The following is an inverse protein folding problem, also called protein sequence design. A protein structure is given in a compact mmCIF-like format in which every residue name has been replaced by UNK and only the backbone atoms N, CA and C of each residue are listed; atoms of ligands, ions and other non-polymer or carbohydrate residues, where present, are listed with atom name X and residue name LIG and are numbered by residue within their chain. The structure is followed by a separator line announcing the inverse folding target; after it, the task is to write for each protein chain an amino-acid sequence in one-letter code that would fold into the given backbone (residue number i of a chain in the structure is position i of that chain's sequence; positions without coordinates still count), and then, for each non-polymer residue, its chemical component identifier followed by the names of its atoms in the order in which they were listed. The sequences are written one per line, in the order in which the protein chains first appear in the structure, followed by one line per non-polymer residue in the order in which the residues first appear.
data_IF_462710613249
#
_entry.id   IF_462710613249
#
_cell.length_a   1.000
_cell.length_b   1.000
_cell.length_c   1.000
_cell.angle_alpha   90.00
_cell.angle_beta   90.00
_cell.angle_gamma   90.00
#
_symmetry.space_group_name_H-M   'P 1'
#
loop_
_entity.id
_entity.type
_entity.pdbx_description
1 polymer ?
#
# COMPACT_ATOMS: atom_id res chain seq x y z
N UNK A 1 14.58 0.29 -1.37
CA UNK A 1 15.12 1.36 -0.91
C UNK A 1 13.39 2.34 -0.54
N UNK A 2 13.26 2.76 0.51
CA UNK A 2 12.35 3.21 0.99
C UNK A 2 12.33 4.72 0.24
N UNK A 3 10.71 4.79 0.23
CA UNK A 3 10.40 6.21 -1.09
C UNK A 3 10.04 7.08 -0.09
N UNK A 4 10.47 7.65 1.29
CA UNK A 4 10.37 8.53 2.37
C UNK A 4 10.60 9.85 1.71
N UNK A 5 11.21 9.96 1.11
CA UNK A 5 11.57 11.31 0.22
C UNK A 5 10.82 11.50 -1.01
N UNK A 6 10.96 10.51 -1.76
CA UNK A 6 10.93 10.68 -3.53
C UNK A 6 8.60 10.35 -3.57
N UNK A 7 8.46 10.13 -1.93
CA UNK A 7 6.96 9.84 -1.53
C UNK A 7 6.57 7.69 -2.73
N UNK A 8 6.76 8.27 -3.91
CA UNK A 8 6.96 6.47 -4.56
C UNK A 8 7.70 6.44 -5.15
N UNK A 9 8.20 5.12 -5.26
CA UNK A 9 9.35 4.48 -5.71
C UNK A 9 8.48 3.35 -6.93
N UNK A 10 8.79 3.17 -8.26
CA UNK A 10 8.93 2.52 -9.02
C UNK A 10 9.87 1.02 -9.08
N UNK A 11 9.54 -0.08 -9.27
CA UNK A 11 10.02 -0.86 -9.83
C UNK A 11 10.15 -1.68 -10.88
N UNK A 12 10.69 -2.13 -11.77
CA UNK A 12 10.44 -2.99 -13.30
C UNK A 12 10.91 -4.34 -12.39
N UNK A 13 9.39 -5.05 -12.91
CA UNK A 13 9.73 -6.71 -12.62
C UNK A 13 8.51 -7.34 -13.48
N UNK A 14 8.35 -8.84 -13.63
CA UNK A 14 6.98 -9.05 -14.48
C UNK A 14 5.95 -8.71 -13.89
N UNK A 15 5.58 -8.07 -13.18
CA UNK A 15 4.47 -7.05 -12.65
C UNK A 15 5.06 -6.00 -12.21
N UNK A 16 4.56 -4.87 -12.89
CA UNK A 16 5.23 -3.17 -12.66
C UNK A 16 4.98 -3.47 -10.92
N UNK A 17 5.55 -2.96 -9.57
CA UNK A 17 5.48 -2.59 -8.63
C UNK A 17 5.52 -1.59 -8.13
N UNK A 18 4.51 -0.59 -7.38
CA UNK A 18 4.77 0.84 -6.76
C UNK A 18 4.63 0.83 -5.77
N UNK A 19 5.76 1.36 -4.97
CA UNK A 19 6.34 1.52 -3.69
C UNK A 19 6.06 2.61 -3.20
N UNK A 20 4.66 3.16 -2.09
CA UNK A 20 4.48 4.37 -1.78
C UNK A 20 4.59 4.35 0.15
N UNK A 21 5.34 5.76 0.39
CA UNK A 21 5.09 5.73 1.47
C UNK A 21 4.84 7.50 1.91
N UNK A 22 3.23 7.08 2.46
CA UNK A 22 2.37 8.44 2.63
C UNK A 22 2.42 9.14 4.15
N UNK A 23 3.76 8.92 4.39
CA UNK A 23 3.99 9.74 5.93
C UNK A 23 4.10 10.70 5.90
N UNK A 24 3.97 11.56 4.85
CA UNK A 24 4.03 13.25 4.22
C UNK A 24 2.74 13.67 3.85
N UNK A 25 1.61 12.69 3.48
CA UNK A 25 0.71 13.09 2.38
C UNK A 25 -0.32 13.13 3.69
N UNK A 26 -0.98 14.39 3.77
CA UNK A 26 -1.82 14.71 4.75
C UNK A 26 -3.38 14.83 4.36
N UNK A 27 -3.85 14.20 3.16
CA UNK A 27 -5.19 13.99 2.39
C UNK A 27 -5.21 13.52 1.69
N UNK A 28 -6.29 12.74 1.20
CA UNK A 28 -7.10 11.91 -0.32
C UNK A 28 -6.38 13.00 -1.52
N UNK A 29 -6.74 14.35 -1.40
CA UNK A 29 -6.64 15.24 -2.65
C UNK A 29 -5.04 15.32 -2.78
N UNK A 30 -4.04 15.38 -1.91
CA UNK A 30 -2.82 15.20 -2.11
C UNK A 30 -2.51 13.86 -2.58
N UNK A 31 -3.09 13.19 -2.39
CA UNK A 31 -2.76 11.45 -2.99
C UNK A 31 -3.21 11.58 -4.54
N UNK A 32 -4.52 12.25 -5.08
CA UNK A 32 -4.77 11.83 -5.91
C UNK A 32 -3.88 12.97 -7.16
N UNK A 33 -3.36 13.80 -6.23
CA UNK A 33 -2.62 15.04 -7.29
C UNK A 33 -1.26 14.78 -7.67
N UNK A 34 -0.50 13.36 -6.69
CA UNK A 34 0.37 12.96 -6.45
C UNK A 34 0.21 12.15 -8.06
N UNK A 35 -0.91 11.27 -8.75
CA UNK A 35 -1.27 10.34 -9.29
C UNK A 35 -1.38 9.25 -8.77
N UNK A 36 -1.71 9.03 -7.48
CA UNK A 36 -1.83 8.14 -6.71
C UNK A 36 -2.94 6.96 -7.12
N UNK A 37 -4.02 7.87 -7.27
CA UNK A 37 -5.13 6.74 -7.73
C UNK A 37 -5.15 5.92 -9.11
N UNK A 38 -4.15 6.50 -10.04
CA UNK A 38 -3.86 5.74 -10.98
C UNK A 38 -2.76 4.53 -11.20
N UNK A 39 -2.33 4.92 -10.04
CA UNK A 39 -1.12 3.56 -9.85
C UNK A 39 -1.91 2.74 -8.81
N UNK A 40 -2.82 2.75 -8.04
CA UNK A 40 -3.74 2.04 -7.26
C UNK A 40 -4.99 0.84 -8.26
N UNK A 41 -5.05 1.62 -9.63
CA UNK A 41 -5.98 0.68 -10.17
C UNK A 41 -5.17 0.83 -11.81
N UNK A 42 -3.69 0.63 -11.50
CA UNK A 42 -3.12 -0.28 -12.38
C UNK A 42 -2.94 -1.32 -12.89
N UNK A 43 -1.80 -1.96 -13.37
CA UNK A 43 -2.51 -3.74 -13.44
C UNK A 43 -0.85 -3.58 -12.82
N UNK A 44 -0.18 -2.71 -12.49
CA UNK A 44 0.56 -3.34 -11.01
C UNK A 44 0.41 -3.83 -9.63
N UNK A 45 1.32 -4.04 -8.61
CA UNK A 45 0.77 -4.25 -7.60
C UNK A 45 1.50 -3.08 -6.73
N UNK A 46 0.57 -2.60 -5.88
CA UNK A 46 0.90 -1.14 -5.23
C UNK A 46 1.20 -1.72 -3.54
N UNK A 47 2.48 -1.55 -2.96
CA UNK A 47 3.37 -1.40 -1.72
C UNK A 47 3.07 -0.20 -1.18
N UNK A 48 2.11 0.18 0.29
CA UNK A 48 1.62 1.46 0.51
C UNK A 48 2.13 1.52 2.35
N UNK A 49 3.01 2.35 2.34
CA UNK A 49 3.07 2.38 3.90
C UNK A 49 2.51 3.90 4.46
N UNK A 50 1.77 3.72 5.78
CA UNK A 50 0.85 4.40 6.06
C UNK A 50 -0.39 4.65 5.51
N UNK A 51 -1.03 3.87 4.89
CA UNK A 51 -1.95 3.77 3.92
C UNK A 51 -3.34 4.01 4.67
N UNK A 52 -3.51 4.75 6.10
CA UNK A 52 -4.61 5.03 6.74
C UNK A 52 -5.89 6.71 6.40
N UNK A 53 -4.27 7.07 5.56
CA UNK A 53 -5.01 8.69 5.43
C UNK A 53 -5.64 8.43 4.06
N UNK A 54 -5.47 7.45 2.70
CA UNK A 54 -5.99 6.86 1.89
C UNK A 54 -7.34 5.98 1.89
N UNK A 55 -7.85 5.28 3.02
CA UNK A 55 -8.19 4.09 3.65
C UNK A 55 -9.44 3.98 3.01
N UNK A 56 -10.55 4.82 2.54
CA UNK A 56 -11.58 5.04 1.69
C UNK A 56 -11.68 4.91 0.17
N UNK A 57 -10.18 4.90 -0.49
CA UNK A 57 -9.74 4.93 -1.13
C UNK A 57 -9.43 3.25 -2.07
N UNK A 58 -8.76 2.55 -0.73
CA UNK A 58 -8.48 1.42 -1.63
C UNK A 58 -8.87 0.30 -2.10
N UNK A 59 -8.54 -0.36 -2.81
CA UNK A 59 -9.83 -1.84 -2.92
C UNK A 59 -10.33 -2.67 -2.15
N UNK A 60 -11.08 -3.16 -2.32
CA UNK A 60 -11.69 -4.24 -1.97
C UNK A 60 -10.81 -5.63 -1.76
N UNK A 61 -10.17 -6.06 -2.58
CA UNK A 61 -9.44 -6.73 -2.34
C UNK A 61 -7.69 -6.01 -2.03
N UNK A 62 -7.83 -5.41 -1.00
CA UNK A 62 -6.52 -4.86 -0.21
C UNK A 62 -6.29 -5.82 0.45
N UNK A 63 -5.20 -6.46 1.11
CA UNK A 63 -4.46 -7.03 2.25
C UNK A 63 -3.98 -6.26 2.94
N UNK A 64 -3.90 -6.19 3.90
CA UNK A 64 -3.74 -5.12 5.28
C UNK A 64 -2.86 -5.60 5.91
N UNK A 65 -1.66 -5.55 6.42
CA UNK A 65 -0.48 -5.92 7.15
C UNK A 65 -0.01 -4.93 8.04
N UNK A 66 -0.28 -4.95 9.20
CA UNK A 66 -0.07 -4.47 10.35
C UNK A 66 1.12 -5.25 11.18
N UNK A 67 2.41 -4.50 11.00
CA UNK A 67 3.72 -5.17 11.95
C UNK A 67 3.55 -4.67 13.35
N UNK A 68 3.79 -5.45 14.24
CA UNK A 68 3.87 -5.21 16.08
C UNK A 68 5.30 -5.59 16.06
N UNK A 69 5.56 -4.37 17.06
CA UNK A 69 7.40 -4.84 17.31
C UNK A 69 7.36 -5.25 18.95
N UNK A 70 8.07 -6.73 19.25
CA UNK A 70 8.03 -7.48 20.61
C UNK A 70 9.20 -7.10 21.61
N UNK A 71 9.19 -6.57 22.65
CA UNK A 71 10.00 -6.28 23.62
C UNK A 71 11.03 -7.11 23.37
N UNK A 72 11.54 -8.37 23.14
CA UNK A 72 12.40 -8.78 22.24
C UNK A 72 13.05 -8.36 21.25
N UNK A 73 12.87 -7.76 20.54
CA UNK A 73 12.62 -7.35 19.04
C UNK A 73 12.05 -8.04 18.07
N UNK A 74 11.39 -9.35 18.52
CA UNK A 74 11.12 -10.03 17.00
C UNK A 74 9.72 -9.21 16.74
N UNK A 75 9.05 -9.20 15.37
CA UNK A 75 7.90 -8.79 14.73
C UNK A 75 6.90 -10.05 15.09
N UNK A 76 5.79 -9.34 15.60
CA UNK A 76 4.24 -10.44 14.93
C UNK A 76 3.98 -9.63 14.08
N UNK A 77 3.48 -10.03 12.44
CA UNK A 77 2.92 -9.64 11.61
C UNK A 77 1.05 -10.00 11.83
N UNK A 78 0.11 -9.24 11.70
CA UNK A 78 -1.30 -9.61 11.67
C UNK A 78 -1.43 -9.31 10.06
N UNK A 79 -2.57 -9.99 8.89
CA UNK A 79 -2.80 -10.30 8.02
C UNK A 79 -4.40 -9.78 7.77
N UNK A 80 -4.85 -8.99 7.26
CA UNK A 80 -6.50 -8.38 7.34
C UNK A 80 -6.55 -8.31 5.88
N UNK A 81 -7.66 -8.71 5.69
CA UNK A 81 -8.65 -8.76 4.04
C UNK A 81 -7.78 -9.78 2.96
N UNK A 82 -7.07 -9.20 1.68
CA UNK A 82 -6.86 -9.80 0.38
C UNK A 82 -8.03 -10.38 -0.17
N UNK A 83 -7.83 -11.16 -1.49
CA UNK A 83 -8.29 -11.36 -2.37
C UNK A 83 -8.43 -12.83 -1.95
N UNK A 84 -10.28 -12.87 -1.22
CA UNK A 84 -10.46 -14.43 -1.26
C UNK A 84 -10.88 -15.41 -2.45
N UNK A 85 -10.26 -16.63 -3.49
CA UNK A 85 -10.62 -17.07 -4.09
C UNK A 85 -12.16 -17.67 -3.93
N UNK A 86 -12.90 -17.38 -3.54
CA UNK A 86 -14.07 -17.85 -3.26
C UNK A 86 -15.45 -17.94 -3.56
N UNK A 87 -15.83 -16.32 -3.60
CA UNK A 87 -16.65 -15.94 -4.25
C UNK A 87 -17.19 -16.02 -5.56
N UNK A 88 -16.44 -15.57 -6.66
CA UNK A 88 -16.08 -15.57 -7.97
C UNK A 88 -16.11 -17.00 -9.02
N UNK A 89 -16.13 -17.73 -8.22
CA UNK A 89 -16.89 -19.14 -8.81
C UNK A 89 -18.01 -20.07 -9.19
#
# INVERSE_FOLDING_TARGET
VSPTFTLVQEYEGRIPMYHMDLYRITSEEDFQMIGGEDMLYSDGVCLIEWSEIINDMLPKGTLFIDIKVNDDQSRTVFLKGGWTDLEDC
#
